data_IF_505338398473
#
_entry.id   IF_505338398473
#
_cell.length_a   1.000
_cell.length_b   1.000
_cell.length_c   1.000
_cell.angle_alpha   90.00
_cell.angle_beta   90.00
_cell.angle_gamma   90.00
#
_symmetry.space_group_name_H-M   'P 1'
#
loop_
_entity.id
_entity.type
_entity.pdbx_description
1 polymer ?
#
# COMPACT_ATOMS: atom_id res chain seq x y z
N UNK A 1 42.09 -35.96 -8.44
CA UNK A 1 42.68 -36.78 -8.77
C UNK A 1 44.24 -36.31 -7.85
N UNK A 2 45.29 -36.88 -7.56
CA UNK A 2 46.34 -36.56 -6.65
C UNK A 2 47.22 -35.81 -7.67
N UNK A 3 47.74 -34.93 -7.04
CA UNK A 3 49.26 -34.29 -7.65
C UNK A 3 49.80 -35.04 -7.64
N UNK A 4 51.01 -35.87 -8.08
CA UNK A 4 52.18 -36.49 -7.08
C UNK A 4 53.27 -35.53 -6.68
N UNK A 5 52.89 -33.87 -7.22
CA UNK A 5 54.25 -32.91 -6.40
C UNK A 5 53.67 -32.38 -5.36
N UNK A 6 52.50 -32.81 -4.82
CA UNK A 6 52.06 -32.04 -3.73
C UNK A 6 51.36 -33.57 -2.81
N UNK A 7 51.34 -33.69 -1.50
CA UNK A 7 50.70 -34.42 -0.56
C UNK A 7 49.73 -33.60 0.21
N UNK A 8 48.55 -33.83 -0.13
CA UNK A 8 47.30 -33.08 0.16
C UNK A 8 47.13 -33.19 1.29
N UNK A 9 47.38 -34.32 2.04
CA UNK A 9 47.17 -34.66 3.49
C UNK A 9 47.84 -33.82 4.14
N UNK A 10 49.07 -33.65 4.04
CA UNK A 10 50.42 -33.13 4.48
C UNK A 10 50.08 -31.31 4.07
N UNK A 11 49.86 -31.10 2.87
CA UNK A 11 49.75 -29.63 2.57
C UNK A 11 48.61 -29.30 3.29
N UNK A 12 47.43 -30.08 3.72
CA UNK A 12 46.27 -28.73 4.20
C UNK A 12 46.80 -28.84 6.12
N UNK A 13 47.38 -29.31 6.40
CA UNK A 13 47.89 -29.41 7.92
C UNK A 13 48.84 -27.73 8.02
N UNK A 14 49.51 -27.56 6.70
CA UNK A 14 50.55 -26.74 6.84
C UNK A 14 50.03 -25.03 6.20
N UNK A 15 49.45 -25.12 5.83
CA UNK A 15 48.57 -23.80 5.50
C UNK A 15 48.74 -22.45 5.88
N UNK A 16 49.30 -21.33 5.82
CA UNK A 16 49.06 -20.11 6.04
C UNK A 16 48.24 -19.27 5.65
N UNK A 17 48.48 -18.36 6.40
CA UNK A 17 47.55 -17.22 5.87
C UNK A 17 47.73 -16.41 4.81
N UNK A 18 46.60 -16.45 3.72
CA UNK A 18 46.70 -15.94 2.45
C UNK A 18 47.03 -17.48 1.20
N UNK A 19 47.35 -18.66 1.97
CA UNK A 19 47.51 -19.76 1.49
C UNK A 19 46.28 -20.45 1.10
N UNK A 20 46.27 -21.24 -0.19
CA UNK A 20 44.87 -21.88 -0.67
C UNK A 20 45.36 -23.15 -1.51
N UNK A 21 44.74 -24.26 -1.40
CA UNK A 21 44.59 -25.48 -2.20
C UNK A 21 44.00 -25.38 -3.81
N UNK A 22 43.74 -24.91 -4.55
CA UNK A 22 43.03 -24.57 -5.49
C UNK A 22 43.44 -25.64 -6.85
N UNK A 23 41.98 -25.73 -7.21
CA UNK A 23 42.02 -26.51 -8.59
C UNK A 23 40.79 -26.03 -9.56
N UNK A 24 41.30 -26.13 -10.66
CA UNK A 24 40.35 -25.52 -12.39
C UNK A 24 39.31 -26.39 -12.65
N UNK A 25 38.82 -25.17 -13.35
CA UNK A 25 38.49 -26.71 -14.48
C UNK A 25 39.09 -26.70 -15.86
N UNK A 26 38.85 -27.77 -16.15
CA UNK A 26 39.06 -28.11 -17.45
C UNK A 26 37.95 -28.06 -18.83
N UNK A 27 38.18 -27.49 -19.84
CA UNK A 27 37.00 -27.42 -20.86
C UNK A 27 35.42 -28.01 -20.72
N UNK A 28 35.48 -29.04 -20.24
CA UNK A 28 34.50 -29.89 -19.86
C UNK A 28 34.18 -29.92 -18.87
N UNK A 29 34.51 -28.80 -17.72
CA UNK A 29 34.19 -28.54 -16.43
C UNK A 29 34.55 -29.50 -15.28
N UNK A 30 35.73 -29.98 -15.99
CA UNK A 30 36.10 -31.35 -14.61
C UNK A 30 36.94 -30.70 -14.07
N UNK A 31 37.54 -31.28 -12.96
CA UNK A 31 38.81 -30.57 -12.22
C UNK A 31 39.99 -31.08 -12.34
N UNK A 32 41.10 -29.94 -12.69
CA UNK A 32 41.95 -30.28 -12.56
C UNK A 32 42.95 -31.00 -11.17
N UNK A 33 44.27 -31.63 -11.45
CA UNK A 33 44.57 -31.54 -10.12
C UNK A 33 45.09 -30.73 -9.42
N UNK A 34 45.11 -30.63 -8.08
CA UNK A 34 45.18 -29.56 -7.24
C UNK A 34 46.04 -29.09 -6.82
N UNK A 35 46.84 -27.48 -7.00
CA UNK A 35 47.72 -27.18 -6.65
C UNK A 35 47.85 -25.44 -5.14
N UNK A 36 48.50 -25.79 -4.84
CA UNK A 36 48.79 -24.77 -4.02
C UNK A 36 49.31 -23.48 -4.22
N UNK A 37 48.68 -22.43 -3.58
CA UNK A 37 49.11 -21.04 -4.23
C UNK A 37 48.53 -19.92 -3.63
N UNK A 38 49.34 -18.89 -3.69
CA UNK A 38 48.91 -17.58 -2.82
C UNK A 38 47.93 -17.04 -3.11
N UNK A 39 47.09 -16.64 -2.25
CA UNK A 39 46.06 -15.70 -2.54
C UNK A 39 46.08 -14.50 -2.66
N UNK A 40 46.38 -13.74 -3.43
CA UNK A 40 46.15 -11.98 -3.55
C UNK A 40 45.20 -11.51 -2.63
N UNK A 41 45.03 -10.45 -1.97
CA UNK A 41 43.51 -9.93 -0.91
C UNK A 41 43.19 -9.10 -1.70
N UNK A 42 42.44 -8.64 -1.71
CA UNK A 42 41.52 -7.76 -2.63
C UNK A 42 42.09 -6.45 -1.65
N UNK A 43 42.27 -5.34 -2.80
CA UNK A 43 42.59 -4.00 -2.83
C UNK A 43 41.19 -3.54 -2.11
N UNK A 44 40.44 -3.51 -2.29
CA UNK A 44 39.37 -3.26 -1.99
C UNK A 44 39.17 -2.87 0.06
N UNK A 45 38.77 -1.64 0.57
CA UNK A 45 38.45 -1.77 1.61
C UNK A 45 37.50 -2.79 2.23
N UNK A 46 37.28 -3.62 2.61
CA UNK A 46 36.81 -4.21 3.63
C UNK A 46 36.18 -3.69 4.32
N UNK A 47 34.56 -3.16 4.88
CA UNK A 47 34.03 -2.57 5.95
C UNK A 47 33.63 -1.28 5.51
N UNK A 48 32.34 -0.45 6.24
CA UNK A 48 31.82 0.28 6.03
C UNK A 48 32.94 1.70 6.52
N UNK A 49 32.72 2.59 5.32
CA UNK A 49 33.57 3.46 5.53
C UNK A 49 33.17 5.04 6.30
N UNK A 50 34.14 5.47 6.66
CA UNK A 50 33.81 6.51 7.61
C UNK A 50 32.71 7.58 7.48
N UNK A 51 32.10 8.27 8.23
CA UNK A 51 31.82 9.24 7.66
C UNK A 51 31.75 10.51 7.13
N UNK A 52 33.40 10.96 7.43
CA UNK A 52 34.34 12.20 7.02
C UNK A 52 34.38 11.36 5.49
N UNK A 53 34.97 9.98 4.96
CA UNK A 53 35.43 9.60 3.87
C UNK A 53 33.64 9.75 2.89
N UNK A 54 33.09 9.28 3.43
CA UNK A 54 31.55 9.31 2.93
C UNK A 54 30.99 10.68 2.21
N UNK A 55 31.14 11.41 3.17
CA UNK A 55 30.92 13.49 3.00
C UNK A 55 31.77 13.64 1.83
N UNK A 56 33.34 13.03 1.85
CA UNK A 56 34.23 13.87 0.37
C UNK A 56 33.40 13.20 -0.67
N UNK A 57 33.45 12.17 -0.51
CA UNK A 57 32.74 10.69 -2.24
C UNK A 57 31.35 11.77 -2.24
N UNK A 58 30.33 12.13 -1.70
CA UNK A 58 29.44 12.59 -1.93
C UNK A 58 29.53 14.04 -2.56
N UNK A 59 30.49 14.94 -1.86
CA UNK A 59 30.90 16.09 -2.74
C UNK A 59 31.22 16.45 -3.91
N UNK A 60 32.22 15.38 -3.90
CA UNK A 60 32.68 14.64 -5.72
C UNK A 60 32.05 14.31 -6.73
N UNK A 61 30.86 14.27 -6.32
CA UNK A 61 29.60 13.55 -7.32
C UNK A 61 28.81 14.67 -8.03
N UNK A 62 28.91 14.07 -9.19
CA UNK A 62 28.39 15.25 -9.92
C UNK A 62 27.12 15.95 -9.78
N UNK A 63 26.06 14.90 -9.04
CA UNK A 63 24.75 15.72 -8.45
C UNK A 63 24.79 16.13 -6.82
N UNK A 64 25.97 16.59 -7.03
CA UNK A 64 26.16 16.98 -5.53
C UNK A 64 25.16 18.84 -5.46
N UNK A 65 24.65 18.78 -4.20
CA UNK A 65 23.38 19.94 -4.20
C UNK A 65 22.23 19.33 -4.92
N UNK A 66 22.18 18.33 -5.54
CA UNK A 66 21.05 18.37 -5.62
C UNK A 66 19.97 17.01 -4.92
N UNK A 67 20.54 16.41 -4.52
CA UNK A 67 19.86 15.16 -3.58
C UNK A 67 20.20 15.18 -2.02
N UNK A 68 20.85 16.40 -1.45
CA UNK A 68 21.40 16.63 -0.45
C UNK A 68 20.33 16.56 0.52
N UNK A 69 18.83 17.18 0.28
CA UNK A 69 18.28 17.66 1.10
C UNK A 69 17.24 16.80 1.50
N UNK A 70 17.41 16.25 2.66
CA UNK A 70 16.31 15.13 2.99
C UNK A 70 14.25 16.03 2.42
N UNK A 71 13.73 15.61 2.24
CA UNK A 71 12.71 15.60 2.27
C UNK A 71 11.48 14.59 3.03
N UNK A 72 11.17 15.32 4.47
CA UNK A 72 10.16 14.63 4.88
C UNK A 72 8.54 15.03 4.59
N UNK A 73 7.77 14.26 4.13
CA UNK A 73 6.46 14.77 3.14
C UNK A 73 5.38 14.50 4.52
N UNK A 74 4.37 15.04 4.82
CA UNK A 74 3.30 14.38 5.48
C UNK A 74 2.76 13.32 4.97
N UNK A 75 2.32 12.21 5.72
CA UNK A 75 2.16 11.13 5.43
C UNK A 75 0.84 10.90 5.21
N UNK A 76 0.11 9.99 4.52
CA UNK A 76 -1.14 9.62 4.63
C UNK A 76 -1.91 9.08 5.88
N UNK A 77 -0.75 8.37 6.75
CA UNK A 77 -1.04 7.97 8.09
C UNK A 77 -1.06 8.94 8.78
N UNK A 78 -0.35 10.06 8.93
CA UNK A 78 -0.72 11.14 9.93
C UNK A 78 -1.98 11.76 9.55
N UNK A 79 -2.29 12.21 8.03
CA UNK A 79 -3.39 13.06 8.09
C UNK A 79 -4.64 12.55 8.61
N UNK A 80 -4.43 10.90 8.08
CA UNK A 80 -5.78 10.14 8.55
C UNK A 80 -5.72 9.99 10.60
N UNK A 81 -4.68 10.19 10.98
CA UNK A 81 -4.45 9.83 12.32
C UNK A 81 -5.28 11.34 12.73
N UNK A 82 -4.64 12.61 12.13
CA UNK A 82 -5.14 13.76 12.87
C UNK A 82 -6.44 13.92 12.42
N UNK A 83 -7.36 13.18 11.48
CA UNK A 83 -8.74 13.37 11.11
C UNK A 83 -9.39 12.36 12.56
N UNK A 84 -9.37 11.62 12.31
CA UNK A 84 -9.83 10.56 13.48
C UNK A 84 -9.55 11.49 15.26
N UNK A 85 -8.38 11.66 15.71
CA UNK A 85 -7.95 12.30 16.85
C UNK A 85 -9.40 14.14 17.03
N UNK A 86 -9.74 14.38 15.61
CA UNK A 86 -10.39 15.57 15.20
C UNK A 86 -11.76 15.18 15.44
N UNK A 87 -12.13 14.21 15.06
CA UNK A 87 -13.44 13.49 14.70
C UNK A 87 -13.85 12.79 16.76
N UNK A 88 -13.12 12.63 17.57
CA UNK A 88 -12.66 12.10 18.63
C UNK A 88 -13.23 13.39 19.71
N UNK A 89 -12.76 13.95 19.02
CA UNK A 89 -13.17 15.91 19.66
C UNK A 89 -13.92 17.32 19.42
N UNK A 90 -14.99 15.95 18.67
CA UNK A 90 -16.64 17.03 18.03
C UNK A 90 -17.45 16.65 18.86
N UNK A 91 -17.74 15.36 19.81
CA UNK A 91 -18.64 14.99 20.46
C UNK A 91 -19.01 15.53 21.72
N UNK A 92 -19.82 16.64 22.19
CA UNK A 92 -20.51 16.87 23.15
C UNK A 92 -21.05 15.50 24.05
N UNK A 93 -20.55 15.36 25.24
CA UNK A 93 -21.12 14.10 26.39
C UNK A 93 -23.04 14.86 26.77
N UNK A 94 -23.49 14.28 25.48
CA UNK A 94 -25.30 14.48 26.02
C UNK A 94 -25.46 12.52 26.01
N UNK A 95 -25.35 12.30 27.36
CA UNK A 95 -26.35 11.49 27.47
C UNK A 95 -26.58 10.93 29.20
N UNK A 96 -27.28 11.83 30.06
CA UNK A 96 -28.29 11.37 30.86
C UNK A 96 -28.92 10.71 30.43
N UNK A 97 -29.25 9.73 31.15
CA UNK A 97 -30.48 8.78 31.44
C UNK A 97 -31.09 8.94 30.02
N UNK A 98 -32.09 7.32 30.09
CA UNK A 98 -33.24 6.73 29.67
C UNK A 98 -33.02 5.43 29.15
N UNK A 99 -33.84 4.36 30.21
CA UNK A 99 -34.33 3.02 29.99
C UNK A 99 -34.89 2.60 28.81
N UNK A 100 -34.62 1.65 28.09
CA UNK A 100 -35.61 1.09 27.08
C UNK A 100 -37.61 0.33 26.86
N UNK A 101 -37.84 0.76 25.79
CA UNK A 101 -38.32 -0.69 25.22
C UNK A 101 -38.50 -0.47 23.88
N UNK A 102 -39.41 -1.18 23.41
CA UNK A 102 -38.69 -2.36 22.43
C UNK A 102 -39.02 -2.32 20.62
N UNK A 103 -38.69 -3.00 19.77
CA UNK A 103 -39.13 -3.77 18.66
C UNK A 103 -38.96 -3.07 17.04
N UNK A 104 -37.56 -4.46 17.25
CA UNK A 104 -37.39 -4.33 15.65
C UNK A 104 -38.50 -4.64 14.58
N UNK A 105 -38.67 -3.99 13.88
CA UNK A 105 -39.51 -4.37 12.81
C UNK A 105 -39.98 -3.16 11.56
N UNK A 106 -38.64 -2.29 11.31
CA UNK A 106 -39.27 -1.70 10.38
C UNK A 106 -38.31 -1.07 9.35
N UNK A 107 -36.94 -2.34 9.57
CA UNK A 107 -35.55 -1.88 8.36
C UNK A 107 -35.63 -2.87 7.90
N UNK A 108 -36.85 -3.83 7.51
CA UNK A 108 -36.35 -5.04 6.70
C UNK A 108 -37.38 -4.67 5.29
N UNK A 109 -38.56 -3.88 5.33
CA UNK A 109 -39.43 -3.66 4.37
C UNK A 109 -38.57 -2.35 3.92
N UNK A 110 -38.17 -1.35 3.92
CA UNK A 110 -37.56 -0.42 3.18
C UNK A 110 -36.09 -1.14 2.04
N UNK A 111 -35.56 -2.28 2.57
CA UNK A 111 -35.04 -3.05 1.78
C UNK A 111 -34.90 -3.68 0.68
N UNK A 112 -36.35 -4.53 0.92
CA UNK A 112 -36.84 -5.39 0.22
C UNK A 112 -37.62 -4.62 -0.83
N UNK A 113 -38.00 -3.51 -0.81
CA UNK A 113 -38.46 -2.81 -1.76
C UNK A 113 -37.61 -1.99 -2.68
N UNK A 114 -36.78 -1.67 -2.55
CA UNK A 114 -35.61 -1.09 -3.55
C UNK A 114 -34.95 -1.87 -4.21
N UNK A 115 -34.58 -3.08 -4.26
CA UNK A 115 -34.22 -4.31 -4.54
C UNK A 115 -35.06 -5.48 -5.30
N UNK A 116 -36.19 -4.74 -5.81
CA UNK A 116 -36.42 -5.37 -6.54
C UNK A 116 -36.91 -7.22 -6.87
N UNK A 117 -37.85 -7.42 -5.57
CA UNK A 117 -38.36 -8.82 -6.08
C UNK A 117 -39.74 -8.87 -6.03
N UNK A 118 -40.35 -9.04 -7.24
CA UNK A 118 -41.58 -8.98 -7.20
C UNK A 118 -42.12 -10.62 -6.61
N UNK A 119 -43.26 -11.09 -6.00
CA UNK A 119 -43.54 -12.18 -5.63
C UNK A 119 -44.90 -11.74 -5.53
N UNK A 120 -45.98 -12.80 -5.70
CA UNK A 120 -47.37 -12.69 -6.24
C UNK A 120 -48.00 -13.49 -4.99
N UNK A 121 -49.25 -12.65 -4.64
CA UNK A 121 -50.43 -13.44 -4.14
C UNK A 121 -51.47 -12.72 -3.52
N UNK A 122 -52.48 -12.35 -4.09
CA UNK A 122 -54.15 -12.79 -3.59
C UNK A 122 -54.06 -11.54 -2.36
N UNK A 123 -55.16 -11.15 -2.60
CA UNK A 123 -56.57 -10.33 -3.37
C UNK A 123 -57.24 -9.43 -2.58
N UNK A 124 -58.08 -8.46 -3.31
CA UNK A 124 -59.72 -7.56 -3.23
C UNK A 124 -59.55 -6.89 -1.60
N UNK A 125 -59.65 -5.33 -2.41
CA UNK A 125 -60.67 -4.77 -2.44
C UNK A 125 -60.79 -3.23 -2.36
N UNK A 126 -60.92 -2.49 -3.22
CA UNK A 126 -61.17 -1.24 -3.24
C UNK A 126 -62.27 -0.64 -2.45
N UNK A 127 -62.58 0.79 -2.56
CA UNK A 127 -61.83 2.14 -3.11
C UNK A 127 -61.72 3.41 -1.93
N UNK A 128 -60.73 3.99 -2.44
CA UNK A 128 -61.37 6.17 -2.99
C UNK A 128 -60.61 7.04 -2.71
N UNK A 129 -61.50 8.18 -3.47
CA UNK A 129 -60.53 9.43 -3.36
C UNK A 129 -59.28 10.19 -3.03
N UNK A 130 -58.83 10.26 -4.29
CA UNK A 130 -58.71 11.48 -4.98
C UNK A 130 -58.64 12.65 -4.33
N UNK A 131 -57.21 13.19 -3.84
CA UNK A 131 -56.38 14.08 -3.40
C UNK A 131 -55.39 14.62 -3.42
N UNK A 132 -54.41 15.21 -3.94
CA UNK A 132 -53.07 15.40 -4.14
C UNK A 132 -52.12 15.64 -4.70
N UNK A 133 -52.56 15.21 -6.51
CA UNK A 133 -51.33 14.88 -7.45
C UNK A 133 -50.99 16.03 -7.85
N UNK A 134 -50.93 17.74 -7.34
CA UNK A 134 -50.36 18.87 -7.74
C UNK A 134 -49.32 19.09 -6.69
N UNK A 135 -49.77 18.99 -5.73
CA UNK A 135 -48.76 18.88 -4.32
C UNK A 135 -47.08 17.71 -4.70
N UNK A 136 -47.75 16.64 -5.08
CA UNK A 136 -47.22 15.42 -5.38
C UNK A 136 -45.57 15.75 -6.21
N UNK A 137 -46.32 16.25 -7.42
CA UNK A 137 -45.89 16.46 -8.42
C UNK A 137 -44.74 17.48 -8.45
N UNK A 138 -45.05 18.82 -7.66
CA UNK A 138 -44.49 20.08 -7.16
C UNK A 138 -43.40 19.08 -6.22
N UNK A 139 -43.51 19.15 -5.55
CA UNK A 139 -42.51 18.20 -4.55
C UNK A 139 -41.88 17.33 -5.35
N UNK A 140 -42.15 16.32 -6.07
CA UNK A 140 -41.32 15.60 -6.92
C UNK A 140 -40.22 16.01 -7.93
N UNK A 141 -40.43 17.53 -8.94
CA UNK A 141 -39.75 18.46 -9.32
C UNK A 141 -38.87 18.67 -8.75
N UNK A 142 -39.26 19.12 -7.55
CA UNK A 142 -38.10 20.06 -6.56
C UNK A 142 -37.00 18.76 -6.13
N UNK A 143 -37.50 17.63 -5.74
CA UNK A 143 -35.99 16.46 -5.24
C UNK A 143 -35.54 15.99 -6.65
N UNK A 144 -36.29 16.42 -8.06
CA UNK A 144 -35.37 15.74 -9.19
C UNK A 144 -34.59 16.80 -9.40
N UNK A 145 -34.61 18.08 -9.91
CA UNK A 145 -33.97 19.16 -10.00
C UNK A 145 -32.64 19.10 -9.11
N UNK A 146 -32.76 19.10 -7.51
CA UNK A 146 -31.74 19.33 -6.55
C UNK A 146 -30.60 17.94 -6.82
N UNK A 147 -31.34 16.57 -6.89
CA UNK A 147 -30.92 15.71 -7.53
C UNK A 147 -29.52 15.36 -8.21
N UNK A 148 -30.30 15.93 -9.67
CA UNK A 148 -29.51 15.87 -10.57
C UNK A 148 -28.00 16.99 -10.82
N UNK A 149 -28.43 18.09 -9.90
CA UNK A 149 -27.08 18.92 -10.22
C UNK A 149 -25.86 18.54 -9.19
N UNK A 150 -26.42 18.20 -8.20
CA UNK A 150 -25.61 17.99 -6.79
C UNK A 150 -25.09 16.41 -7.27
N UNK A 151 -25.65 15.43 -8.49
CA UNK A 151 -25.52 14.18 -8.14
C UNK A 151 -23.96 14.30 -9.61
N UNK A 152 -24.30 15.35 -10.52
CA UNK A 152 -23.31 15.40 -11.68
C UNK A 152 -21.78 16.16 -11.40
N UNK A 153 -22.39 17.11 -9.91
CA UNK A 153 -20.58 17.51 -9.54
C UNK A 153 -19.80 16.76 -8.59
N UNK A 154 -20.58 15.51 -7.45
CA UNK A 154 -19.76 14.43 -6.78
C UNK A 154 -19.86 13.77 -8.18
N UNK A 155 -20.21 12.88 -9.01
CA UNK A 155 -19.39 12.33 -9.99
C UNK A 155 -18.58 13.18 -11.09
N UNK A 156 -18.41 14.14 -11.25
CA UNK A 156 -16.94 14.61 -11.69
C UNK A 156 -16.45 14.90 -10.94
N UNK A 157 -16.52 15.48 -9.65
CA UNK A 157 -15.51 15.28 -8.59
C UNK A 157 -14.78 14.48 -7.89
N UNK A 158 -15.72 13.14 -7.58
CA UNK A 158 -14.93 11.80 -7.72
C UNK A 158 -14.09 10.91 -8.65
N UNK A 159 -14.81 11.18 -10.00
CA UNK A 159 -14.22 10.18 -11.04
C UNK A 159 -13.18 11.55 -12.13
N UNK A 160 -13.61 12.35 -12.21
CA UNK A 160 -11.92 13.43 -12.37
C UNK A 160 -11.18 13.34 -11.89
N UNK A 161 -10.84 13.43 -10.51
CA UNK A 161 -9.73 12.61 -9.33
C UNK A 161 -9.21 11.78 -9.77
N UNK A 162 -10.21 10.48 -10.44
CA UNK A 162 -8.88 9.14 -9.94
C UNK A 162 -9.07 8.92 -11.81
N UNK A 163 -9.57 9.61 -12.83
CA UNK A 163 -9.20 8.96 -14.14
C UNK A 163 -8.69 10.35 -15.28
N UNK A 164 -7.60 11.05 -14.83
CA UNK A 164 -6.79 11.67 -16.02
C UNK A 164 -7.16 13.04 -15.91
N UNK A 165 -6.07 14.24 -15.77
CA UNK A 165 -5.03 13.86 -16.93
C UNK A 165 -4.38 15.60 -17.17
N UNK A 166 -3.21 16.00 -16.88
CA UNK A 166 -3.03 16.75 -16.59
C UNK A 166 -2.39 17.55 -18.53
N UNK A 167 -3.22 18.83 -18.73
CA UNK A 167 -3.12 20.23 -20.01
C UNK A 167 -4.31 20.57 -19.41
#
# INVERSE_FOLDING_TARGET
>A
MANPKIDTETAITELGVGEALISLLDEKGRPTPVERAFVLPPTSQIGPITAAERQAIMKSSLVAGVYDQTVDRESAYEVLKARAAQEDQGAPSAKEVIAPPPAAAATTSIFGSIFGGDDAKETKKAPSRQSDTLFEATAKSVLRSVGTQLGKQIVRGVLGSIMGGRR
#
